data_IF_502664449974
#
_entry.id   IF_502664449974
#
_cell.length_a   1.000
_cell.length_b   1.000
_cell.length_c   1.000
_cell.angle_alpha   90.00
_cell.angle_beta   90.00
_cell.angle_gamma   90.00
#
_symmetry.space_group_name_H-M   'P 1'
#
loop_
_entity.id
_entity.type
_entity.pdbx_description
1 polymer ?
#
# COMPACT_ATOMS: atom_id res chain seq x y z
N UNK A 1 36.60 31.35 16.51
CA UNK A 1 36.37 30.62 17.95
C UNK A 1 35.12 31.09 18.64
N UNK A 2 34.61 29.78 19.78
CA UNK A 2 33.12 30.65 20.37
C UNK A 2 33.53 30.12 21.64
N UNK A 3 33.27 30.95 22.63
CA UNK A 3 33.35 30.85 23.84
C UNK A 3 31.95 31.11 24.82
N UNK A 4 32.23 29.90 25.60
CA UNK A 4 30.98 30.04 26.47
C UNK A 4 31.18 30.54 27.61
N UNK A 5 30.75 31.99 28.74
CA UNK A 5 30.81 32.77 29.91
C UNK A 5 29.53 31.77 30.59
N UNK A 6 30.32 31.27 31.97
CA UNK A 6 30.03 30.87 32.93
C UNK A 6 29.54 32.01 33.99
N UNK A 7 28.20 31.19 34.90
CA UNK A 7 28.15 32.64 36.19
C UNK A 7 29.46 33.03 36.89
N UNK A 8 30.20 31.64 37.34
CA UNK A 8 31.09 31.97 37.86
C UNK A 8 32.46 32.88 37.46
N UNK A 9 32.09 33.56 36.60
CA UNK A 9 33.54 34.07 35.43
C UNK A 9 34.31 32.78 34.88
N UNK A 10 33.83 31.94 34.71
CA UNK A 10 34.83 30.79 34.00
C UNK A 10 34.50 30.78 32.37
N UNK A 11 35.66 31.01 31.44
CA UNK A 11 35.62 30.66 30.43
C UNK A 11 35.84 30.00 29.38
N UNK A 12 35.06 28.97 28.78
CA UNK A 12 35.71 27.77 27.78
C UNK A 12 35.23 27.65 26.56
N UNK A 13 36.38 27.44 25.67
CA UNK A 13 35.70 27.09 24.35
C UNK A 13 35.21 26.23 24.18
N UNK A 14 34.07 26.14 23.20
CA UNK A 14 32.98 25.49 22.94
C UNK A 14 33.19 25.34 21.17
N UNK A 15 33.92 25.60 20.42
CA UNK A 15 34.25 25.37 19.13
C UNK A 15 33.53 23.81 18.48
N UNK A 16 34.75 22.73 18.83
CA UNK A 16 34.12 21.42 18.70
C UNK A 16 32.25 21.46 19.25
N UNK A 17 32.17 21.81 19.57
CA UNK A 17 29.94 21.50 20.08
C UNK A 17 29.70 22.65 19.10
N UNK A 18 30.14 23.50 18.20
CA UNK A 18 29.51 24.47 17.06
C UNK A 18 29.17 23.15 16.18
N UNK A 19 27.53 23.32 15.27
CA UNK A 19 27.89 22.52 14.43
C UNK A 19 27.83 23.08 12.82
N UNK A 20 27.85 24.74 12.63
CA UNK A 20 28.24 24.87 11.88
C UNK A 20 28.27 26.70 12.45
N UNK A 21 28.36 27.27 11.16
CA UNK A 21 28.91 28.60 10.99
C UNK A 21 27.89 29.62 11.19
N UNK A 22 27.48 30.90 11.74
CA UNK A 22 26.29 31.30 11.73
C UNK A 22 26.42 32.87 11.12
N UNK A 23 25.34 32.99 10.38
CA UNK A 23 25.07 33.88 9.66
C UNK A 23 25.45 35.63 10.47
N UNK A 24 26.16 36.45 9.93
CA UNK A 24 26.01 38.02 10.76
C UNK A 24 24.44 38.32 11.54
N UNK A 25 24.19 38.62 12.75
CA UNK A 25 23.55 38.90 13.41
C UNK A 25 22.99 37.88 14.34
N UNK A 26 22.97 36.55 13.69
CA UNK A 26 22.42 35.60 14.65
C UNK A 26 24.04 34.85 15.71
N UNK A 27 22.91 34.36 16.90
CA UNK A 27 24.03 34.10 17.80
C UNK A 27 23.93 32.61 18.32
N UNK A 28 24.46 31.83 19.02
CA UNK A 28 24.69 30.96 19.57
C UNK A 28 23.82 30.81 21.20
N UNK A 29 23.07 30.15 21.59
CA UNK A 29 22.75 30.41 23.07
C UNK A 29 22.48 28.80 23.22
N UNK A 30 22.15 28.79 24.73
CA UNK A 30 21.65 27.31 25.29
C UNK A 30 20.27 27.65 25.86
N UNK A 31 19.57 26.63 25.35
CA UNK A 31 17.90 26.63 25.44
C UNK A 31 17.64 27.01 26.75
N UNK A 32 18.15 27.00 27.78
CA UNK A 32 17.67 27.08 29.43
C UNK A 32 17.81 28.91 29.44
N UNK A 33 18.78 29.29 28.36
CA UNK A 33 18.83 31.15 28.76
C UNK A 33 17.73 31.99 27.56
N UNK A 34 16.90 31.03 26.96
CA UNK A 34 15.85 31.33 26.56
C UNK A 34 14.34 30.65 26.53
N UNK A 35 14.51 29.67 27.78
CA UNK A 35 13.25 28.86 27.93
C UNK A 35 13.32 28.83 29.46
N UNK A 36 12.45 29.34 30.24
CA UNK A 36 11.90 29.77 31.56
C UNK A 36 10.91 29.38 32.41
N UNK A 37 10.16 28.10 33.16
CA UNK A 37 11.40 26.99 33.05
C UNK A 37 11.21 25.88 32.07
N UNK A 38 12.47 25.41 32.60
CA UNK A 38 12.60 23.84 31.82
C UNK A 38 12.29 22.48 32.70
N UNK A 39 11.37 22.01 32.69
CA UNK A 39 10.73 20.93 33.46
C UNK A 39 9.91 20.22 32.97
N UNK A 40 9.97 18.52 33.59
CA UNK A 40 8.96 17.86 33.34
C UNK A 40 7.85 17.47 34.46
N UNK A 41 6.50 17.04 34.01
CA UNK A 41 5.17 16.20 34.60
C UNK A 41 5.96 15.62 35.92
N UNK A 42 4.52 15.26 36.14
CA UNK A 42 4.74 13.98 37.60
C UNK A 42 5.45 12.62 37.45
N UNK A 43 6.73 12.36 38.25
CA UNK A 43 7.49 11.29 37.78
C UNK A 43 6.15 9.95 38.90
N UNK A 44 5.20 10.32 39.68
CA UNK A 44 4.30 8.99 40.26
C UNK A 44 3.27 8.87 39.27
N UNK A 45 3.05 7.96 38.62
CA UNK A 45 1.98 7.42 37.88
C UNK A 45 0.82 7.64 38.86
N UNK A 46 -0.13 7.75 37.60
CA UNK A 46 -1.33 8.77 38.11
C UNK A 46 -2.38 7.75 37.97
N UNK A 47 -3.68 8.13 38.75
CA UNK A 47 -4.71 7.28 39.30
C UNK A 47 -5.16 8.01 37.80
N UNK A 48 -5.38 7.17 37.18
CA UNK A 48 -6.79 7.86 35.82
C UNK A 48 -7.97 7.68 36.76
N UNK A 49 -9.21 8.35 35.83
CA UNK A 49 -10.24 8.48 35.96
C UNK A 49 -10.76 8.57 34.36
N UNK A 50 -12.74 8.19 34.63
CA UNK A 50 -13.44 8.53 33.27
C UNK A 50 -13.89 9.74 32.95
N UNK A 51 -13.69 10.84 34.00
CA UNK A 51 -14.24 12.27 33.47
C UNK A 51 -12.82 12.53 34.90
N UNK A 52 -12.62 14.43 34.05
CA UNK A 52 -11.96 15.13 35.06
C UNK A 52 -11.07 15.74 34.59
N UNK A 53 -9.83 16.70 34.78
CA UNK A 53 -8.52 17.50 34.14
C UNK A 53 -7.73 16.33 33.09
N UNK A 54 -7.90 17.06 32.14
CA UNK A 54 -6.87 16.34 31.05
C UNK A 54 -5.74 16.42 31.53
N UNK A 55 -4.97 15.40 31.04
CA UNK A 55 -3.94 14.42 31.64
C UNK A 55 -3.05 14.15 30.17
N UNK A 56 -2.03 14.98 29.81
CA UNK A 56 -1.16 14.54 28.46
C UNK A 56 0.32 13.59 29.22
N UNK A 57 0.77 13.19 27.82
CA UNK A 57 2.36 11.81 27.88
C UNK A 57 2.49 12.26 26.75
N UNK A 58 3.97 11.81 26.48
CA UNK A 58 4.72 11.56 25.14
C UNK A 58 3.55 10.80 24.12
N UNK A 59 2.92 10.59 24.33
CA UNK A 59 1.92 9.38 23.86
C UNK A 59 1.07 10.14 22.85
N UNK A 60 0.71 11.74 23.53
CA UNK A 60 -0.08 12.68 22.98
C UNK A 60 0.66 13.87 21.60
N UNK A 61 2.58 13.32 21.85
CA UNK A 61 3.05 14.14 21.50
C UNK A 61 3.84 13.28 19.77
N UNK A 62 3.18 12.64 19.78
CA UNK A 62 3.94 11.21 18.75
C UNK A 62 3.88 12.08 17.04
N UNK A 63 3.07 13.11 16.71
CA UNK A 63 3.23 13.34 15.52
C UNK A 63 3.38 14.93 15.34
N UNK A 64 4.40 15.76 16.14
CA UNK A 64 4.76 17.18 15.67
C UNK A 64 3.39 18.32 16.32
N UNK A 65 2.17 17.61 16.59
CA UNK A 65 1.34 18.44 17.21
C UNK A 65 0.70 17.58 18.63
N UNK A 66 -0.06 18.27 19.31
CA UNK A 66 -0.45 18.09 20.02
C UNK A 66 -2.08 16.84 20.20
N UNK A 67 -2.45 15.62 19.81
CA UNK A 67 -3.27 14.79 19.99
C UNK A 67 -4.38 15.32 21.15
N UNK A 68 -5.38 16.18 21.28
CA UNK A 68 -6.20 16.48 21.80
C UNK A 68 -7.06 15.93 22.17
N UNK A 69 -7.74 14.38 21.19
CA UNK A 69 -8.74 13.42 21.16
C UNK A 69 -8.60 12.39 21.61
N UNK A 70 -7.30 11.59 21.72
CA UNK A 70 -6.90 10.73 22.63
C UNK A 70 -6.08 11.02 23.84
N UNK A 71 -7.09 11.59 24.92
CA UNK A 71 -6.29 12.28 26.13
C UNK A 71 -7.15 10.63 27.75
N UNK A 72 -6.50 11.33 28.07
CA UNK A 72 -6.72 10.44 29.39
C UNK A 72 -7.02 11.97 30.16
N UNK A 73 -7.66 11.38 31.51
CA UNK A 73 -8.24 12.20 32.52
C UNK A 73 -7.72 11.99 34.14
N UNK A 74 -7.23 12.79 35.25
CA UNK A 74 -7.07 12.67 36.37
C UNK A 74 -7.65 13.37 37.39
N UNK A 75 -8.67 12.61 38.31
CA UNK A 75 -9.21 13.25 39.37
C UNK A 75 -8.73 15.02 39.84
N UNK A 76 -9.89 15.54 40.40
CA UNK A 76 -9.07 16.98 40.83
C UNK A 76 -8.47 17.17 42.05
N UNK A 77 -8.43 16.06 42.87
CA UNK A 77 -7.52 16.27 43.70
C UNK A 77 -5.91 16.34 43.55
N UNK A 78 -5.91 15.16 42.74
CA UNK A 78 -4.54 14.98 41.96
C UNK A 78 -3.98 16.33 41.16
N UNK A 79 -5.09 17.05 39.87
CA UNK A 79 -4.91 17.92 39.22
C UNK A 79 -5.11 18.96 40.38
N UNK A 80 -5.49 19.31 40.95
CA UNK A 80 -4.42 20.53 42.09
C UNK A 80 -3.69 20.56 43.20
N UNK A 81 -3.02 19.43 43.25
CA UNK A 81 -1.76 19.11 43.54
C UNK A 81 -0.76 19.39 42.02
N UNK A 82 -0.55 18.99 41.04
CA UNK A 82 -0.22 18.91 39.78
C UNK A 82 0.25 20.53 39.51
N UNK A 83 -1.12 21.11 39.16
CA UNK A 83 -0.91 22.19 38.74
C UNK A 83 -0.91 23.66 39.78
N UNK A 84 -0.40 23.33 40.86
CA UNK A 84 0.35 24.19 41.69
C UNK A 84 1.69 23.93 41.76
N UNK A 85 2.33 23.45 41.22
CA UNK A 85 3.83 22.88 40.51
C UNK A 85 3.84 23.48 39.62
N UNK A 86 3.52 22.89 38.48
CA UNK A 86 3.57 23.29 37.20
C UNK A 86 2.14 23.53 36.36
N UNK A 87 1.64 24.94 35.59
CA UNK A 87 0.64 25.03 35.42
C UNK A 87 0.97 25.77 33.96
N UNK A 88 0.74 24.26 32.87
CA UNK A 88 1.23 24.59 31.57
C UNK A 88 0.15 25.52 30.99
N UNK A 89 0.79 26.67 30.04
CA UNK A 89 -0.06 27.76 29.26
C UNK A 89 0.03 27.58 27.62
N UNK A 90 -0.79 28.29 26.76
CA UNK A 90 -0.76 28.38 25.41
C UNK A 90 0.77 28.75 25.46
N UNK A 91 1.27 28.61 24.20
CA UNK A 91 2.45 28.53 23.18
C UNK A 91 4.05 27.97 24.74
N UNK A 92 3.52 27.42 25.12
CA UNK A 92 4.54 26.72 25.71
C UNK A 92 5.42 25.13 24.67
N UNK A 93 5.95 24.94 24.51
CA UNK A 93 6.35 23.82 23.96
C UNK A 93 6.76 22.38 25.08
N UNK A 94 5.82 21.70 24.28
CA UNK A 94 6.24 20.11 25.21
C UNK A 94 6.55 19.54 24.11
N UNK A 95 7.95 18.69 24.84
CA UNK A 95 8.93 18.09 24.35
C UNK A 95 8.77 16.23 24.86
N UNK A 96 9.05 15.38 23.93
CA UNK A 96 8.60 13.89 24.45
C UNK A 96 10.11 13.61 24.74
N UNK A 97 10.52 12.81 26.10
CA UNK A 97 11.40 13.00 26.61
C UNK A 97 11.86 10.98 26.71
N UNK A 98 10.76 10.44 26.37
CA UNK A 98 10.43 8.74 26.20
C UNK A 98 9.78 8.51 25.05
N UNK A 99 9.66 7.48 24.88
CA UNK A 99 8.73 6.81 23.74
C UNK A 99 9.52 7.45 22.23
N UNK A 100 8.48 8.45 21.57
CA UNK A 100 9.00 9.38 20.26
C UNK A 100 9.95 10.52 20.81
N UNK A 101 11.21 9.99 21.46
CA UNK A 101 12.18 10.87 22.04
C UNK A 101 12.40 12.05 21.29
N UNK A 102 12.45 13.65 21.74
CA UNK A 102 12.85 14.29 20.42
C UNK A 102 11.64 15.01 19.83
N UNK A 103 10.61 14.02 19.97
CA UNK A 103 9.35 15.17 19.06
C UNK A 103 8.64 16.27 20.06
N UNK A 104 8.82 17.09 19.70
CA UNK A 104 7.96 18.22 20.06
C UNK A 104 6.43 18.76 19.40
N UNK A 105 5.50 19.66 20.15
CA UNK A 105 4.86 20.42 19.84
C UNK A 105 4.34 21.77 20.68
N UNK A 106 3.64 22.50 20.09
CA UNK A 106 3.32 23.75 20.79
C UNK A 106 1.77 23.78 21.54
N UNK A 107 1.80 24.41 22.58
CA UNK A 107 0.41 24.29 23.29
C UNK A 107 -0.72 25.05 22.44
N UNK A 108 -1.10 24.78 21.23
CA UNK A 108 -2.19 25.96 20.44
C UNK A 108 -3.59 26.09 21.42
N UNK A 109 -4.40 25.47 22.64
CA UNK A 109 -5.14 25.82 22.79
C UNK A 109 -5.00 26.64 24.18
N UNK A 110 -6.13 27.23 24.40
CA UNK A 110 -6.01 27.80 26.36
C UNK A 110 -6.83 26.56 26.84
N UNK A 111 -6.10 25.90 27.59
CA UNK A 111 -6.94 24.50 28.11
C UNK A 111 -6.15 24.46 29.55
N UNK A 112 -6.95 24.04 30.83
CA UNK A 112 -6.27 23.46 31.75
C UNK A 112 -5.93 22.27 31.66
N UNK A 113 -4.64 21.82 31.94
CA UNK A 113 -4.19 20.49 31.70
C UNK A 113 -2.89 20.14 32.64
N UNK A 114 -2.80 18.72 32.95
CA UNK A 114 -1.27 18.32 33.47
C UNK A 114 -0.28 17.83 32.30
N UNK A 115 0.70 17.45 32.99
CA UNK A 115 1.65 16.59 32.02
C UNK A 115 2.31 15.38 32.96
N UNK A 116 2.75 14.61 32.32
CA UNK A 116 3.42 13.21 32.45
C UNK A 116 4.80 13.57 32.93
N UNK A 117 5.47 12.73 33.72
CA UNK A 117 7.28 12.67 33.49
C UNK A 117 7.81 12.37 31.87
N UNK A 118 7.04 12.00 30.74
CA UNK A 118 7.42 11.67 29.56
C UNK A 118 7.85 12.93 28.77
N UNK A 119 7.08 13.79 28.96
CA UNK A 119 6.86 15.30 28.65
C UNK A 119 7.98 16.21 29.52
N UNK A 120 8.74 17.18 28.96
CA UNK A 120 9.61 18.48 29.58
C UNK A 120 8.71 19.30 29.17
N UNK A 121 8.53 20.18 29.61
CA UNK A 121 7.57 21.53 29.42
C UNK A 121 8.52 22.46 28.91
N UNK A 122 8.81 23.97 28.31
CA UNK A 122 9.62 24.70 27.65
C UNK A 122 9.13 26.02 27.98
N UNK A 123 9.10 26.37 28.87
CA UNK A 123 8.20 28.00 28.64
C UNK A 123 9.38 28.56 28.24
N UNK A 124 8.75 29.27 27.06
CA UNK A 124 9.96 30.59 26.35
C UNK A 124 9.59 31.60 26.56
N UNK A 125 10.71 32.78 26.65
CA UNK A 125 10.85 34.12 27.17
C UNK A 125 10.64 34.45 25.49
N UNK A 126 8.88 35.04 25.34
CA UNK A 126 8.38 35.57 24.56
C UNK A 126 8.81 36.45 23.41
N UNK A 127 10.00 37.59 24.20
CA UNK A 127 10.96 38.45 23.49
C UNK A 127 12.18 38.33 22.47
N UNK A 128 12.33 36.81 22.96
CA UNK A 128 13.93 37.00 22.68
C UNK A 128 13.65 35.23 21.53
N UNK A 129 12.29 34.58 21.11
CA UNK A 129 12.43 33.43 20.51
C UNK A 129 10.70 33.01 20.33
N UNK A 130 10.13 33.18 19.14
CA UNK A 130 9.24 32.61 18.88
C UNK A 130 8.63 30.99 18.93
N UNK A 131 7.77 30.80 19.47
CA UNK A 131 7.44 29.24 19.64
C UNK A 131 7.80 28.04 18.36
N UNK A 132 7.23 28.94 17.13
CA UNK A 132 7.31 28.30 15.94
C UNK A 132 8.68 28.17 15.40
N UNK A 133 9.57 29.18 15.23
CA UNK A 133 11.28 28.93 14.99
C UNK A 133 11.71 28.11 16.18
N UNK A 134 11.39 27.81 17.53
CA UNK A 134 12.11 26.91 18.46
C UNK A 134 11.90 25.61 18.10
N UNK A 135 10.42 25.46 17.79
CA UNK A 135 9.73 24.18 17.55
C UNK A 135 10.50 24.00 16.01
N UNK A 136 10.24 24.57 15.17
CA UNK A 136 11.26 24.13 13.70
C UNK A 136 12.52 24.38 14.05
N UNK A 137 13.55 24.74 15.05
CA UNK A 137 14.42 24.12 14.85
C UNK A 137 14.81 23.08 15.93
N UNK A 138 14.40 22.62 17.36
CA UNK A 138 14.16 21.37 17.29
C UNK A 138 13.99 20.12 16.64
N UNK A 139 12.95 20.41 15.62
CA UNK A 139 13.03 19.18 14.60
C UNK A 139 14.07 19.44 13.70
N UNK A 140 14.86 19.97 13.66
CA UNK A 140 15.71 20.29 12.60
C UNK A 140 16.80 18.40 13.11
N UNK A 141 17.88 18.59 12.08
CA UNK A 141 18.37 17.64 11.76
C UNK A 141 19.44 17.43 12.80
N UNK A 142 19.85 18.60 13.03
CA UNK A 142 21.05 18.70 14.00
C UNK A 142 21.04 18.36 15.59
N UNK A 143 19.75 19.15 15.63
CA UNK A 143 18.99 19.00 17.37
C UNK A 143 18.38 17.72 17.52
N UNK A 144 18.10 17.19 16.70
CA UNK A 144 17.99 15.22 16.81
C UNK A 144 18.86 14.55 16.92
N UNK A 145 19.92 14.50 16.35
CA UNK A 145 21.03 14.34 16.49
C UNK A 145 22.03 14.11 17.78
N UNK A 146 21.49 15.39 18.19
CA UNK A 146 22.61 15.96 19.21
C UNK A 146 21.39 14.36 20.85
N UNK A 147 19.90 15.00 20.30
CA UNK A 147 19.52 14.32 20.99
C UNK A 147 19.58 12.63 21.17
N UNK A 148 19.28 12.65 20.31
CA UNK A 148 19.69 10.68 20.06
C UNK A 148 21.33 10.46 20.49
N UNK A 149 22.04 11.07 20.24
CA UNK A 149 23.42 10.90 20.60
C UNK A 149 23.12 10.82 22.32
N UNK A 150 22.54 11.75 23.34
CA UNK A 150 22.30 11.87 24.59
C UNK A 150 22.10 11.03 25.08
N UNK A 151 20.83 10.01 24.67
CA UNK A 151 19.77 9.17 24.88
C UNK A 151 20.71 8.15 26.13
N UNK A 152 20.24 8.30 27.21
CA UNK A 152 20.48 6.93 28.49
C UNK A 152 19.57 6.19 28.72
N UNK A 153 19.73 4.70 28.93
CA UNK A 153 19.14 3.68 29.43
C UNK A 153 19.04 2.75 28.57
N UNK A 154 19.27 1.31 28.67
CA UNK A 154 18.97 -0.09 28.49
C UNK A 154 17.35 -0.42 27.95
N UNK A 155 16.78 -0.49 26.97
CA UNK A 155 15.45 -0.79 26.89
C UNK A 155 14.57 0.63 26.44
N UNK A 156 14.49 1.40 27.27
CA UNK A 156 13.80 2.79 27.05
C UNK A 156 14.75 3.81 27.08
N UNK A 157 14.85 4.14 25.71
CA UNK A 157 15.89 5.82 25.77
C UNK A 157 15.19 6.48 26.61
N UNK A 158 15.91 7.46 26.90
CA UNK A 158 15.16 8.56 27.83
C UNK A 158 16.31 9.82 27.60
N UNK A 159 15.76 11.03 27.01
CA UNK A 159 16.21 12.52 27.03
C UNK A 159 16.23 13.09 28.42
N UNK A 160 17.39 13.39 29.21
CA UNK A 160 17.10 13.96 30.64
C UNK A 160 16.77 15.45 30.11
N UNK A 161 16.41 16.05 31.00
CA UNK A 161 16.14 17.90 31.16
C UNK A 161 18.03 18.45 31.21
N UNK A 162 19.07 17.57 31.44
CA UNK A 162 20.36 17.98 31.54
C UNK A 162 20.54 18.54 30.05
N UNK A 163 20.58 17.70 29.14
CA UNK A 163 20.64 17.97 27.88
C UNK A 163 19.74 18.79 27.14
N UNK A 164 18.89 18.32 27.31
CA UNK A 164 17.74 19.44 26.87
C UNK A 164 18.14 21.27 27.57
N UNK A 165 18.59 21.55 28.75
CA UNK A 165 18.52 22.69 29.42
C UNK A 165 20.19 22.96 28.59
N UNK A 166 21.28 22.01 28.04
CA UNK A 166 22.23 22.43 27.81
C UNK A 166 22.11 22.34 25.88
N UNK A 167 21.37 22.15 25.51
CA UNK A 167 21.25 22.11 23.94
C UNK A 167 21.60 23.42 23.56
N UNK A 168 22.55 23.80 22.39
CA UNK A 168 22.98 24.79 21.62
C UNK A 168 21.60 25.15 20.73
N UNK A 169 21.22 25.92 20.57
CA UNK A 169 20.10 26.90 19.05
C UNK A 169 20.59 27.82 18.93
N UNK A 170 20.50 28.27 17.40
CA UNK A 170 21.05 29.41 16.81
C UNK A 170 19.56 30.50 17.35
N UNK A 171 20.10 31.50 17.73
CA UNK A 171 18.69 32.58 17.55
C UNK A 171 19.40 33.41 16.66
N UNK A 172 18.31 33.79 15.59
CA UNK A 172 18.12 34.83 14.55
C UNK A 172 17.34 36.09 15.26
N UNK A 173 17.44 37.23 14.44
CA UNK A 173 16.78 38.64 15.02
C UNK A 173 15.18 38.08 14.90
N UNK A 174 14.20 38.32 15.86
CA UNK A 174 12.57 38.23 16.00
C UNK A 174 12.31 38.25 14.74
N UNK A 175 12.32 39.25 13.49
CA UNK A 175 11.78 39.27 12.76
C UNK A 175 11.85 38.07 11.65
N UNK A 176 13.18 37.68 11.80
CA UNK A 176 13.98 36.74 11.07
C UNK A 176 13.46 35.69 11.21
N UNK A 177 13.45 35.14 12.27
CA UNK A 177 12.88 33.81 13.07
C UNK A 177 10.80 33.80 13.01
N UNK A 178 10.45 34.77 13.09
CA UNK A 178 9.03 34.56 11.80
C UNK A 178 9.15 34.18 10.45
N UNK A 179 9.54 34.95 10.03
CA UNK A 179 9.80 35.00 8.14
C UNK A 179 10.13 33.51 7.81
N UNK A 180 11.38 33.08 8.77
CA UNK A 180 11.89 31.18 8.79
C UNK A 180 10.79 30.75 8.86
N UNK A 181 9.85 30.64 10.02
CA UNK A 181 9.01 29.56 10.61
C UNK A 181 7.63 29.83 9.52
N UNK A 182 7.79 30.99 9.01
CA UNK A 182 6.36 30.93 8.23
C UNK A 182 6.71 30.35 6.71
N UNK A 183 7.96 30.64 6.19
CA UNK A 183 8.42 30.14 4.87
C UNK A 183 8.57 28.77 5.53
N UNK A 184 9.32 28.06 6.23
CA UNK A 184 9.58 26.48 6.60
C UNK A 184 7.79 25.70 6.65
N UNK A 185 6.86 26.39 7.53
CA UNK A 185 5.47 25.80 7.41
C UNK A 185 5.04 25.87 5.90
N UNK A 186 5.20 26.79 5.24
CA UNK A 186 4.28 26.95 3.59
C UNK A 186 5.20 25.91 2.35
N UNK A 187 6.53 25.80 2.52
CA UNK A 187 7.36 24.73 2.76
C UNK A 187 6.86 23.50 2.53
N UNK A 188 6.45 23.04 3.98
CA UNK A 188 6.18 22.05 4.35
C UNK A 188 5.35 20.98 4.21
N UNK A 189 3.73 22.46 4.06
CA UNK A 189 2.55 22.20 3.94
C UNK A 189 2.12 21.93 2.11
N UNK A 190 3.41 22.28 1.56
CA UNK A 190 3.59 22.40 -0.34
C UNK A 190 4.17 21.16 -0.31
N UNK A 191 5.06 20.57 0.56
CA UNK A 191 5.77 18.85 0.17
C UNK A 191 4.67 18.00 0.39
N UNK A 192 3.75 18.60 1.59
CA UNK A 192 2.60 17.42 2.10
C UNK A 192 1.79 17.59 1.11
N UNK A 193 1.28 18.24 0.33
CA UNK A 193 0.22 18.54 -0.62
C UNK A 193 1.02 17.58 -1.92
N UNK A 194 2.47 17.32 -2.07
CA UNK A 194 2.81 16.97 -3.79
C UNK A 194 2.69 15.10 -3.57
N UNK A 195 2.59 14.73 -1.97
CA UNK A 195 3.11 13.63 -1.76
C UNK A 195 1.41 13.40 -2.13
N UNK A 196 0.63 13.99 -1.60
CA UNK A 196 -0.95 13.28 -1.36
C UNK A 196 -1.26 13.47 -2.88
N UNK A 197 -0.94 14.55 -3.79
CA UNK A 197 -0.95 14.50 -5.27
C UNK A 197 -0.84 13.16 -6.09
N UNK A 198 0.64 13.26 -5.59
CA UNK A 198 1.37 12.01 -6.06
C UNK A 198 0.21 10.69 -5.75
N UNK A 199 -0.34 9.85 -4.38
CA UNK A 199 -0.73 9.11 -3.88
C UNK A 199 -2.33 9.29 -4.86
N UNK A 200 -3.12 10.13 -4.74
CA UNK A 200 -4.05 10.17 -5.53
C UNK A 200 -3.71 10.06 -6.93
N UNK A 201 -3.30 10.48 -7.40
CA UNK A 201 -2.72 9.81 -9.09
C UNK A 201 -2.35 8.54 -9.34
N UNK A 202 -1.53 8.12 -8.37
CA UNK A 202 -1.29 6.31 -8.66
C UNK A 202 -2.53 5.40 -8.13
N UNK A 203 -3.35 5.60 -7.39
CA UNK A 203 -4.89 5.57 -7.41
C UNK A 203 -5.62 5.47 -8.37
N UNK A 204 -5.68 6.93 -9.04
CA UNK A 204 -6.32 7.20 -10.03
C UNK A 204 -6.12 6.25 -11.43
N UNK A 205 -4.76 6.01 -11.59
CA UNK A 205 -4.39 5.37 -12.43
C UNK A 205 -5.04 3.99 -12.51
N UNK A 206 -4.60 3.62 -11.02
CA UNK A 206 -5.05 2.34 -11.25
C UNK A 206 -6.34 1.79 -11.43
N UNK A 207 -7.31 2.87 -10.81
CA UNK A 207 -8.75 2.69 -11.01
C UNK A 207 -8.95 2.78 -12.51
N UNK A 208 -8.21 3.51 -13.55
CA UNK A 208 -8.24 3.74 -14.98
C UNK A 208 -8.04 2.52 -15.67
N UNK A 209 -6.65 1.62 -15.00
CA UNK A 209 -6.87 0.21 -15.59
C UNK A 209 -7.61 -0.15 -15.38
N UNK A 210 -8.11 -0.45 -14.07
CA UNK A 210 -9.71 -1.49 -13.44
C UNK A 210 -10.90 -0.99 -14.66
N UNK A 211 -10.92 0.23 -14.60
CA UNK A 211 -12.06 0.85 -16.03
C UNK A 211 -11.79 0.40 -17.22
N UNK A 212 -10.94 0.12 -17.95
CA UNK A 212 -10.08 -0.26 -19.15
C UNK A 212 -10.64 -1.43 -19.38
N UNK A 213 -10.15 -2.52 -18.38
CA UNK A 213 -10.29 -4.11 -18.65
C UNK A 213 -11.92 -4.04 -18.56
N UNK A 214 -12.84 -3.46 -17.50
CA UNK A 214 -14.33 -3.71 -17.81
C UNK A 214 -14.74 -2.92 -19.15
N UNK A 215 -14.30 -2.19 -19.49
CA UNK A 215 -14.68 -2.16 -20.63
C UNK A 215 -14.23 -2.57 -21.48
N UNK A 216 -12.85 -3.48 -21.65
CA UNK A 216 -13.12 -4.73 -22.70
C UNK A 216 -13.55 -5.55 -22.97
N UNK A 217 -14.05 -6.22 -21.51
CA UNK A 217 -15.26 -7.46 -21.62
C UNK A 217 -16.44 -7.14 -21.99
N UNK A 218 -16.67 -6.11 -21.90
CA UNK A 218 -18.06 -5.75 -22.67
C UNK A 218 -18.58 -5.09 -23.63
N UNK A 219 -17.43 -5.63 -24.79
CA UNK A 219 -17.49 -5.22 -25.86
C UNK A 219 -17.45 -3.41 -26.04
N UNK A 220 -17.13 -2.77 -25.11
CA UNK A 220 -17.32 -1.00 -24.78
C UNK A 220 -15.76 -0.64 -25.18
N UNK A 221 -14.78 -1.06 -25.27
CA UNK A 221 -13.32 -0.65 -25.24
C UNK A 221 -13.21 -0.17 -27.22
N UNK A 222 -13.47 -0.95 -27.77
CA UNK A 222 -13.02 -0.80 -29.35
C UNK A 222 -14.41 -0.82 -30.13
N UNK A 223 -14.26 -0.44 -31.56
CA UNK A 223 -15.72 -0.36 -32.17
C UNK A 223 -15.70 -1.80 -33.19
N UNK A 224 -17.21 -2.08 -33.25
CA UNK A 224 -17.36 -3.63 -33.29
C UNK A 224 -17.19 -3.77 -35.15
N UNK A 225 -16.59 -4.60 -35.47
CA UNK A 225 -16.70 -4.88 -37.33
C UNK A 225 -17.60 -5.76 -37.56
N UNK A 226 -18.68 -5.22 -38.46
CA UNK A 226 -19.76 -6.35 -39.06
C UNK A 226 -18.88 -7.46 -39.48
N UNK A 227 -17.32 -7.28 -40.51
CA UNK A 227 -17.11 -8.23 -41.25
C UNK A 227 -16.50 -9.51 -40.12
N UNK A 228 -16.43 -9.30 -38.64
CA UNK A 228 -16.03 -10.54 -38.17
C UNK A 228 -16.93 -11.52 -37.87
N UNK A 229 -16.40 -12.60 -37.81
CA UNK A 229 -16.89 -13.76 -38.01
C UNK A 229 -17.74 -13.98 -36.37
N UNK A 230 -19.07 -13.95 -36.00
CA UNK A 230 -19.71 -14.07 -34.37
C UNK A 230 -19.15 -15.25 -33.84
N UNK A 231 -18.43 -14.98 -32.75
CA UNK A 231 -17.90 -16.00 -31.47
C UNK A 231 -19.05 -16.92 -31.46
N UNK A 232 -20.14 -16.54 -31.71
CA UNK A 232 -20.92 -17.89 -31.27
C UNK A 232 -20.79 -19.15 -32.15
N UNK A 233 -20.61 -18.65 -34.19
CA UNK A 233 -20.12 -19.89 -34.58
C UNK A 233 -18.94 -20.63 -34.04
N UNK A 234 -17.82 -19.47 -33.23
CA UNK A 234 -16.29 -20.41 -32.59
C UNK A 234 -16.84 -21.42 -31.84
N UNK A 235 -17.92 -20.87 -31.21
CA UNK A 235 -18.05 -21.86 -29.37
C UNK A 235 -18.95 -22.67 -29.92
N UNK A 236 -19.47 -23.10 -31.29
CA UNK A 236 -20.18 -24.31 -31.97
C UNK A 236 -19.51 -25.28 -32.65
N UNK A 237 -18.43 -24.14 -33.29
CA UNK A 237 -17.33 -25.51 -33.95
C UNK A 237 -16.51 -26.17 -32.63
N UNK A 238 -16.05 -25.48 -31.21
CA UNK A 238 -15.04 -26.14 -30.22
C UNK A 238 -16.03 -27.08 -29.55
N UNK A 239 -17.70 -27.03 -29.61
CA UNK A 239 -18.46 -27.95 -29.15
C UNK A 239 -18.56 -29.23 -29.84
N UNK A 240 -18.68 -28.56 -31.28
CA UNK A 240 -18.75 -29.79 -32.61
C UNK A 240 -17.29 -30.61 -32.56
N UNK A 241 -15.93 -30.24 -31.95
CA UNK A 241 -14.94 -31.04 -31.94
C UNK A 241 -14.69 -32.00 -31.37
N UNK A 242 -15.25 -31.22 -29.79
CA UNK A 242 -15.18 -31.93 -28.34
C UNK A 242 -15.95 -32.96 -28.90
N UNK A 243 -17.74 -32.87 -29.02
CA UNK A 243 -18.20 -34.23 -29.65
C UNK A 243 -17.48 -35.04 -30.16
N UNK A 244 -17.26 -34.76 -31.26
CA UNK A 244 -16.12 -35.90 -31.95
C UNK A 244 -14.83 -36.61 -31.49
N UNK A 245 -14.56 -35.40 -30.78
CA UNK A 245 -13.30 -36.16 -29.51
C UNK A 245 -14.02 -37.25 -28.35
N UNK A 246 -14.99 -36.77 -27.94
CA UNK A 246 -16.01 -37.98 -27.14
C UNK A 246 -15.99 -38.99 -27.95
N UNK A 247 -17.08 -38.96 -29.18
CA UNK A 247 -17.34 -39.95 -29.79
C UNK A 247 -15.88 -41.16 -30.63
N UNK A 248 -15.04 -40.41 -30.81
CA UNK A 248 -13.59 -41.27 -30.64
C UNK A 248 -12.98 -41.83 -29.48
N UNK A 249 -13.54 -41.59 -28.10
CA UNK A 249 -13.30 -42.13 -27.29
C UNK A 249 -12.08 -41.45 -26.82
N UNK A 250 -11.37 -40.36 -27.44
CA UNK A 250 -10.16 -39.63 -26.84
C UNK A 250 -10.76 -38.90 -25.38
N UNK A 251 -11.54 -38.09 -25.21
CA UNK A 251 -11.75 -37.61 -24.34
C UNK A 251 -12.90 -38.06 -24.09
N UNK A 252 -13.23 -38.32 -22.30
CA UNK A 252 -14.14 -38.42 -21.34
C UNK A 252 -15.39 -37.54 -21.70
N UNK A 253 -16.91 -37.91 -21.62
CA UNK A 253 -17.45 -36.89 -21.50
C UNK A 253 -17.22 -36.49 -20.14
N UNK A 254 -17.62 -34.96 -19.59
CA UNK A 254 -17.40 -34.17 -18.03
C UNK A 254 -19.28 -34.59 -17.45
N UNK A 255 -18.83 -35.40 -16.61
CA UNK A 255 -20.37 -35.62 -15.95
C UNK A 255 -21.07 -34.30 -15.18
N UNK A 256 -20.43 -33.82 -15.27
CA UNK A 256 -20.51 -32.02 -14.34
C UNK A 256 -20.57 -30.99 -15.79
N UNK A 257 -20.43 -31.16 -16.79
CA UNK A 257 -20.88 -30.45 -17.75
C UNK A 257 -21.99 -29.44 -17.76
N UNK A 258 -21.05 -27.62 -17.66
CA UNK A 258 -22.00 -26.61 -17.35
C UNK A 258 -21.93 -25.76 -18.91
N UNK A 259 -23.40 -25.43 -19.13
CA UNK A 259 -23.64 -25.15 -20.38
C UNK A 259 -24.52 -23.46 -19.77
N UNK A 260 -23.58 -22.40 -20.50
CA UNK A 260 -24.46 -21.19 -20.29
C UNK A 260 -25.51 -20.86 -21.23
N UNK A 261 -26.49 -20.55 -20.67
CA UNK A 261 -28.00 -19.68 -22.08
C UNK A 261 -28.60 -18.80 -21.88
N UNK A 262 -29.34 -18.26 -22.64
CA UNK A 262 -30.20 -17.17 -22.73
C UNK A 262 -31.44 -17.70 -22.49
N UNK A 263 -31.97 -17.46 -21.30
CA UNK A 263 -33.68 -17.08 -20.98
C UNK A 263 -34.41 -16.73 -22.12
N UNK A 264 -36.27 -17.09 -21.97
CA UNK A 264 -36.67 -16.16 -22.64
C UNK A 264 -37.09 -14.53 -22.03
N UNK A 265 -36.51 -14.30 -20.96
CA UNK A 265 -36.47 -13.19 -20.05
C UNK A 265 -35.36 -12.24 -20.59
N UNK A 266 -34.71 -12.63 -21.50
CA UNK A 266 -33.30 -12.07 -21.56
C UNK A 266 -31.95 -12.18 -20.81
N UNK A 267 -32.32 -12.95 -19.71
CA UNK A 267 -31.41 -13.20 -18.88
C UNK A 267 -30.28 -14.20 -19.12
N UNK A 268 -28.85 -14.28 -18.57
CA UNK A 268 -28.13 -15.55 -18.64
C UNK A 268 -28.47 -16.32 -17.64
N UNK A 269 -28.33 -17.75 -17.90
CA UNK A 269 -28.34 -18.59 -16.88
C UNK A 269 -27.47 -19.84 -17.27
N UNK A 270 -27.05 -20.20 -15.69
CA UNK A 270 -25.83 -21.72 -15.93
C UNK A 270 -26.61 -22.78 -15.60
N UNK A 271 -26.37 -23.74 -16.48
CA UNK A 271 -27.11 -25.11 -16.39
C UNK A 271 -25.66 -26.51 -16.12
N UNK A 272 -25.88 -26.36 -14.94
CA UNK A 272 -25.22 -27.96 -14.32
C UNK A 272 -26.10 -29.11 -14.23
N UNK A 273 -26.09 -30.00 -15.26
CA UNK A 273 -26.67 -31.25 -15.08
C UNK A 273 -28.54 -30.73 -14.88
N UNK A 274 -29.05 -30.98 -13.46
CA UNK A 274 -30.77 -30.88 -13.45
C UNK A 274 -30.64 -29.02 -13.00
N UNK A 275 -29.26 -28.69 -12.65
CA UNK A 275 -28.81 -27.47 -11.86
C UNK A 275 -29.18 -25.86 -12.50
N UNK A 276 -30.29 -25.11 -12.57
CA UNK A 276 -29.92 -23.93 -13.17
C UNK A 276 -29.73 -22.89 -12.09
N UNK A 277 -28.46 -22.39 -12.23
CA UNK A 277 -28.51 -20.83 -11.78
C UNK A 277 -28.76 -19.29 -12.27
N UNK A 278 -29.39 -18.81 -11.61
CA UNK A 278 -29.25 -17.22 -12.12
C UNK A 278 -27.76 -16.87 -12.49
N UNK A 279 -27.34 -15.89 -13.74
CA UNK A 279 -26.03 -15.63 -13.69
C UNK A 279 -26.34 -13.95 -13.57
N UNK A 280 -26.99 -13.15 -13.18
CA UNK A 280 -27.22 -12.07 -13.16
C UNK A 280 -26.82 -10.76 -12.26
N UNK A 281 -26.02 -11.68 -11.26
CA UNK A 281 -25.18 -11.61 -9.99
C UNK A 281 -23.97 -11.00 -10.57
N UNK A 282 -23.60 -11.10 -12.05
CA UNK A 282 -22.11 -11.80 -12.80
C UNK A 282 -21.72 -10.11 -13.50
N UNK A 283 -22.80 -9.79 -13.74
CA UNK A 283 -23.06 -8.11 -14.29
C UNK A 283 -22.89 -8.42 -16.01
N UNK A 284 -22.79 -9.35 -16.60
CA UNK A 284 -23.09 -9.70 -17.70
C UNK A 284 -23.65 -9.39 -18.63
N UNK A 285 -25.15 -8.57 -18.53
CA UNK A 285 -26.10 -7.98 -19.26
C UNK A 285 -24.88 -6.79 -20.34
N UNK A 286 -25.65 -6.72 -21.15
CA UNK A 286 -25.08 -5.64 -21.81
C UNK A 286 -23.48 -6.17 -23.00
N UNK A 287 -23.70 -7.47 -23.52
CA UNK A 287 -22.55 -7.44 -24.31
C UNK A 287 -23.16 -7.53 -25.68
N UNK A 288 -22.10 -7.50 -26.77
CA UNK A 288 -22.78 -6.97 -28.23
C UNK A 288 -22.99 -8.54 -28.86
N UNK A 289 -24.29 -8.51 -29.51
CA UNK A 289 -24.48 -9.74 -30.26
C UNK A 289 -23.91 -10.59 -31.20
N UNK A 290 -22.82 -10.30 -31.46
CA UNK A 290 -21.55 -10.49 -31.81
C UNK A 290 -20.89 -11.55 -30.92
N UNK A 291 -21.02 -11.35 -29.50
CA UNK A 291 -19.79 -11.91 -28.91
C UNK A 291 -20.87 -13.39 -27.96
N UNK A 292 -19.61 -14.43 -27.86
CA UNK A 292 -20.40 -15.93 -27.14
C UNK A 292 -20.24 -15.82 -25.51
N UNK A 293 -21.08 -16.36 -24.77
CA UNK A 293 -20.53 -16.32 -23.71
C UNK A 293 -20.41 -18.33 -23.27
N UNK A 294 -19.45 -18.20 -22.39
CA UNK A 294 -19.42 -19.50 -22.37
C UNK A 294 -18.38 -19.58 -20.67
N UNK A 295 -18.74 -20.91 -20.27
CA UNK A 295 -17.64 -21.16 -19.37
C UNK A 295 -16.39 -21.34 -19.47
N UNK A 296 -15.51 -21.07 -18.85
CA UNK A 296 -14.18 -21.22 -18.97
C UNK A 296 -13.39 -22.48 -19.09
N UNK A 297 -14.42 -23.24 -18.41
CA UNK A 297 -13.92 -24.54 -18.72
C UNK A 297 -14.52 -25.40 -19.99
N UNK A 298 -14.94 -24.75 -20.70
CA UNK A 298 -15.27 -25.16 -22.28
C UNK A 298 -14.26 -24.44 -23.38
N UNK A 299 -13.75 -23.59 -22.73
CA UNK A 299 -12.73 -23.15 -23.93
C UNK A 299 -11.11 -22.61 -23.34
N UNK A 300 -10.81 -23.66 -22.01
CA UNK A 300 -9.78 -23.90 -21.68
C UNK A 300 -9.46 -25.20 -20.47
N UNK A 301 -8.24 -25.65 -20.62
CA UNK A 301 -7.83 -26.45 -19.70
C UNK A 301 -7.44 -26.42 -18.50
N UNK A 302 -8.48 -25.70 -17.73
CA UNK A 302 -8.29 -24.83 -16.30
C UNK A 302 -8.45 -26.12 -15.25
N UNK A 303 -7.26 -26.54 -14.75
CA UNK A 303 -6.51 -27.03 -13.57
C UNK A 303 -6.05 -28.60 -14.30
N UNK A 304 -6.05 -28.86 -15.41
CA UNK A 304 -5.33 -30.11 -15.84
C UNK A 304 -3.97 -29.90 -16.76
N UNK A 305 -2.67 -30.29 -15.19
CA UNK A 305 -1.33 -29.46 -15.07
C UNK A 305 -0.51 -30.40 -15.67
N UNK A 306 0.79 -30.72 -16.37
CA UNK A 306 1.30 -31.63 -16.30
C UNK A 306 2.40 -31.34 -14.92
N UNK A 307 2.48 -32.52 -14.00
CA UNK A 307 3.05 -32.51 -13.02
C UNK A 307 4.78 -33.13 -13.41
N UNK A 308 5.71 -32.39 -12.80
CA UNK A 308 7.18 -33.24 -13.08
C UNK A 308 7.88 -32.92 -11.89
N UNK A 309 8.28 -34.20 -11.67
CA UNK A 309 8.74 -34.12 -10.59
C UNK A 309 10.11 -33.55 -10.22
N UNK A 310 10.64 -32.71 -9.46
CA UNK A 310 11.82 -31.82 -9.38
C UNK A 310 13.19 -32.99 -10.19
N UNK A 311 13.50 -33.88 -9.14
CA UNK A 311 14.33 -34.46 -9.95
C UNK A 311 14.76 -34.51 -11.43
N UNK A 312 13.62 -34.90 -12.12
CA UNK A 312 13.26 -34.70 -13.39
C UNK A 312 13.63 -33.20 -14.08
N UNK A 313 13.12 -32.05 -13.30
CA UNK A 313 13.47 -30.98 -13.81
C UNK A 313 15.39 -30.80 -13.87
N UNK A 314 15.43 -30.23 -15.33
CA UNK A 314 17.24 -29.47 -15.11
C UNK A 314 17.64 -28.57 -14.59
N UNK A 315 18.94 -28.73 -13.85
CA UNK A 315 19.59 -27.36 -12.73
C UNK A 315 19.16 -25.68 -13.39
N UNK A 316 19.15 -26.01 -14.42
CA UNK A 316 19.37 -24.91 -15.47
C UNK A 316 18.21 -24.24 -15.77
N UNK A 317 17.04 -25.12 -15.19
CA UNK A 317 15.56 -24.51 -15.90
C UNK A 317 14.88 -23.59 -15.09
N UNK A 318 14.01 -22.92 -16.18
CA UNK A 318 13.07 -21.81 -15.21
C UNK A 318 12.09 -21.96 -14.27
N UNK A 319 12.78 -21.78 -12.96
CA UNK A 319 10.99 -21.95 -12.12
C UNK A 319 10.05 -20.70 -11.71
N UNK A 320 9.02 -20.62 -12.20
CA UNK A 320 8.46 -19.62 -11.45
C UNK A 320 7.91 -19.52 -10.42
N UNK A 321 7.87 -18.85 -9.58
CA UNK A 321 7.43 -18.96 -8.34
C UNK A 321 5.88 -17.97 -7.87
N UNK A 322 5.40 -17.51 -6.86
CA UNK A 322 4.27 -16.54 -7.01
C UNK A 322 5.12 -15.41 -6.35
N UNK A 323 5.66 -15.15 -6.36
CA UNK A 323 6.96 -14.18 -5.70
C UNK A 323 7.38 -13.62 -7.20
N UNK A 324 7.43 -14.15 -8.04
CA UNK A 324 8.41 -13.75 -9.01
C UNK A 324 7.36 -12.79 -9.99
N UNK A 325 5.46 -12.99 -9.82
CA UNK A 325 4.89 -12.14 -10.25
C UNK A 325 4.20 -10.67 -9.96
N UNK A 326 4.83 -9.57 -10.16
CA UNK A 326 4.07 -8.34 -9.58
C UNK A 326 2.65 -8.37 -9.55
N UNK A 327 2.10 -7.95 -8.63
CA UNK A 327 0.63 -7.95 -8.31
C UNK A 327 0.31 -6.82 -9.68
N UNK A 328 -1.02 -7.40 -10.10
CA UNK A 328 -1.77 -6.25 -10.70
C UNK A 328 -1.24 -5.84 -12.13
N UNK A 329 0.16 -6.62 -12.17
CA UNK A 329 0.29 -6.19 -13.39
C UNK A 329 0.99 -6.98 -14.68
N UNK A 330 0.43 -7.97 -14.46
CA UNK A 330 1.10 -9.09 -15.24
C UNK A 330 2.53 -9.26 -15.71
N UNK A 331 3.30 -8.52 -14.93
CA UNK A 331 4.37 -8.99 -15.36
C UNK A 331 5.32 -9.62 -14.55
N UNK A 332 6.35 -10.53 -15.09
CA UNK A 332 7.40 -10.96 -14.52
C UNK A 332 8.82 -10.36 -13.87
N UNK A 333 9.00 -10.01 -12.25
CA UNK A 333 10.02 -9.30 -12.27
C UNK A 333 11.26 -10.05 -11.53
N UNK A 334 11.67 -11.66 -11.55
CA UNK A 334 12.22 -12.10 -11.37
C UNK A 334 12.42 -13.40 -11.94
N UNK A 335 13.27 -13.67 -12.66
CA UNK A 335 13.79 -15.09 -13.32
C UNK A 335 14.76 -15.84 -12.39
N UNK A 336 14.73 -17.38 -11.76
CA UNK A 336 15.48 -17.76 -11.22
C UNK A 336 15.29 -19.56 -11.63
N UNK A 337 16.41 -20.70 -11.78
CA UNK A 337 16.89 -20.99 -12.08
C UNK A 337 16.24 -22.19 -10.88
N UNK A 338 16.06 -23.31 -11.36
CA UNK A 338 15.81 -24.48 -10.00
C UNK A 338 16.96 -24.47 -9.29
N UNK A 339 18.37 -24.27 -9.48
CA UNK A 339 19.78 -24.41 -8.40
C UNK A 339 19.95 -23.30 -8.04
N UNK A 340 19.45 -21.90 -7.98
CA UNK A 340 19.17 -21.09 -7.29
C UNK A 340 18.23 -20.92 -6.98
N UNK A 341 17.20 -21.68 -6.53
CA UNK A 341 15.82 -21.69 -5.82
C UNK A 341 16.12 -22.62 -4.89
N UNK A 342 16.76 -23.81 -4.75
CA UNK A 342 16.84 -24.50 -4.00
C UNK A 342 15.25 -25.45 -3.80
N UNK A 343 14.68 -25.73 -4.56
CA UNK A 343 13.18 -26.17 -4.33
C UNK A 343 12.85 -27.86 -4.78
N UNK A 344 12.47 -28.66 -3.58
CA UNK A 344 12.39 -29.82 -3.80
C UNK A 344 11.14 -30.17 -3.52
N UNK A 345 10.26 -29.51 -4.35
CA UNK A 345 8.40 -30.19 -4.50
C UNK A 345 8.29 -30.25 -5.97
N UNK A 346 7.39 -30.87 -6.10
CA UNK A 346 6.94 -31.13 -7.65
C UNK A 346 6.52 -29.91 -7.99
N UNK A 347 6.48 -29.71 -9.63
CA UNK A 347 6.24 -28.31 -10.37
C UNK A 347 5.51 -28.94 -11.49
N UNK A 348 4.41 -27.86 -12.02
CA UNK A 348 3.83 -27.96 -13.06
C UNK A 348 4.78 -27.40 -14.76
N UNK A 349 4.73 -27.47 -15.37
CA UNK A 349 5.10 -27.42 -16.61
C UNK A 349 4.29 -26.76 -17.46
N UNK A 350 5.12 -25.38 -18.13
CA UNK A 350 4.72 -24.56 -18.64
C UNK A 350 5.15 -24.64 -19.93
N UNK A 351 4.66 -23.55 -21.01
CA UNK A 351 5.30 -23.50 -22.46
C UNK A 351 5.31 -22.34 -23.01
N UNK A 352 6.26 -21.52 -23.77
CA UNK A 352 6.07 -20.22 -24.03
C UNK A 352 4.45 -19.80 -24.83
N UNK A 353 4.49 -18.59 -24.05
CA UNK A 353 2.90 -18.02 -24.95
C UNK A 353 1.72 -18.82 -23.85
N UNK A 354 2.13 -19.06 -23.04
CA UNK A 354 0.25 -19.71 -22.33
C UNK A 354 0.27 -18.83 -21.18
N UNK A 355 -0.71 -18.52 -20.93
CA UNK A 355 -1.56 -17.50 -19.28
C UNK A 355 -1.20 -18.36 -18.23
N UNK A 356 -0.58 -18.02 -17.46
CA UNK A 356 -0.08 -18.76 -15.83
C UNK A 356 -1.08 -17.55 -14.82
N UNK A 357 -2.25 -18.53 -14.75
CA UNK A 357 -2.76 -17.93 -13.50
C UNK A 357 -2.28 -18.39 -11.87
N UNK A 358 -2.30 -17.56 -10.72
CA UNK A 358 -2.15 -18.02 -9.53
C UNK A 358 -3.80 -18.02 -8.95
N UNK A 359 -3.95 -19.46 -8.39
CA UNK A 359 -5.20 -19.66 -8.13
C UNK A 359 -4.86 -19.26 -6.35
N UNK A 360 -3.89 -19.13 -6.06
CA UNK A 360 -3.58 -18.82 -4.16
C UNK A 360 -3.92 -17.13 -4.56
N UNK A 361 -5.12 -16.94 -3.31
CA UNK A 361 -4.72 -15.24 -2.94
C UNK A 361 -5.21 -14.99 -4.07
N UNK A 362 -6.34 -15.15 -5.03
CA UNK A 362 -6.84 -14.16 -6.08
C UNK A 362 -6.79 -12.66 -6.10
N UNK A 363 -7.23 -12.53 -5.07
CA UNK A 363 -7.08 -10.98 -4.69
C UNK A 363 -5.48 -10.04 -5.21
N UNK A 364 -4.81 -10.56 -5.15
CA UNK A 364 -3.12 -10.53 -5.72
C UNK A 364 -3.09 -10.69 -7.06
N UNK A 365 -4.15 -10.91 -8.36
CA UNK A 365 -4.77 -10.51 -9.67
C UNK A 365 -2.71 -11.16 -10.39
N UNK A 366 -2.31 -11.91 -9.79
CA UNK A 366 -1.12 -12.50 -10.33
C UNK A 366 -1.34 -13.31 -11.53
N UNK A 367 -1.13 -12.89 -12.78
CA UNK A 367 -1.53 -13.69 -14.67
C UNK A 367 -0.57 -12.79 -15.18
N UNK A 368 0.57 -13.94 -16.33
CA UNK A 368 1.08 -13.66 -16.62
C UNK A 368 0.94 -14.10 -17.98
N UNK A 369 1.73 -13.99 -19.23
CA UNK A 369 2.00 -14.63 -20.22
C UNK A 369 3.19 -15.06 -20.54
N UNK A 370 3.96 -15.90 -20.48
CA UNK A 370 5.96 -16.44 -20.70
C UNK A 370 6.05 -16.41 -21.77
N UNK A 371 7.03 -15.50 -21.95
CA UNK A 371 7.87 -15.79 -23.39
C UNK A 371 8.88 -16.75 -23.16
N UNK A 372 9.06 -18.09 -22.57
CA UNK A 372 10.25 -19.13 -22.35
C UNK A 372 9.50 -20.27 -21.92
N UNK A 373 9.81 -21.80 -22.54
CA UNK A 373 8.84 -22.77 -21.61
C UNK A 373 10.12 -22.54 -19.95
N UNK A 374 9.27 -23.73 -18.97
CA UNK A 374 9.59 -23.97 -17.75
C UNK A 374 8.69 -24.56 -16.75
N UNK A 375 8.86 -24.38 -15.66
CA UNK A 375 8.31 -24.93 -14.45
C UNK A 375 7.92 -23.85 -13.85
N UNK A 376 6.25 -24.37 -12.92
CA UNK A 376 6.00 -23.11 -12.03
C UNK A 376 5.50 -23.93 -10.71
N UNK A 377 5.50 -23.47 -9.91
CA UNK A 377 4.83 -23.70 -8.17
C UNK A 377 3.69 -24.48 -8.69
N UNK A 378 2.64 -25.49 -7.97
CA UNK A 378 1.45 -26.29 -8.10
C UNK A 378 0.51 -24.66 -7.45
N UNK A 379 0.46 -24.20 -7.18
CA UNK A 379 -0.39 -22.65 -6.95
C UNK A 379 -0.52 -22.07 -8.00
N UNK A 380 0.11 -22.05 -9.17
CA UNK A 380 0.43 -21.39 -10.35
C UNK A 380 -0.36 -22.73 -11.65
N UNK A 381 -1.60 -22.15 -12.37
CA UNK A 381 -2.02 -22.92 -13.71
C UNK A 381 -1.50 -22.08 -14.71
N UNK A 382 -0.58 -23.08 -15.63
CA UNK A 382 -0.75 -23.16 -17.34
C UNK A 382 -1.97 -23.35 -17.45
N UNK A 383 -2.27 -22.44 -18.62
CA UNK A 383 -3.95 -22.56 -19.41
C UNK A 383 -3.77 -22.18 -20.02
N UNK A 384 -4.09 -24.17 -20.83
CA UNK A 384 -3.79 -23.83 -22.21
C UNK A 384 -5.56 -23.59 -22.79
N UNK A 385 -5.70 -22.57 -23.73
CA UNK A 385 -6.79 -22.16 -24.57
C UNK A 385 -6.82 -22.60 -25.85
N UNK A 386 -8.29 -22.76 -26.22
CA UNK A 386 -8.63 -23.51 -27.63
C UNK A 386 -8.13 -22.19 -28.60
N UNK A 387 -7.82 -22.58 -29.63
CA UNK A 387 -6.90 -21.81 -31.25
C UNK A 387 -7.96 -20.29 -31.38
N UNK A 388 -9.23 -20.40 -30.70
CA UNK A 388 -9.93 -19.23 -31.11
C UNK A 388 -10.43 -18.65 -29.90
N UNK A 389 -9.56 -18.46 -28.89
CA UNK A 389 -9.20 -17.88 -27.85
C UNK A 389 -8.00 -16.97 -27.64
N UNK A 390 -7.38 -15.43 -27.90
CA UNK A 390 -6.14 -14.84 -27.95
C UNK A 390 -5.82 -14.47 -26.51
N UNK A 391 -4.37 -15.01 -26.45
CA UNK A 391 -3.76 -15.53 -25.02
C UNK A 391 -3.66 -14.09 -24.45
N UNK A 392 -3.57 -12.83 -24.87
CA UNK A 392 -3.84 -11.45 -23.95
C UNK A 392 -5.03 -11.35 -24.12
N UNK A 393 -5.78 -11.66 -24.86
CA UNK A 393 -7.47 -11.07 -24.43
C UNK A 393 -7.73 -12.02 -22.85
N UNK A 394 -7.43 -13.08 -23.10
CA UNK A 394 -7.35 -14.39 -21.68
C UNK A 394 -6.78 -13.52 -20.57
N UNK A 395 -5.80 -13.25 -20.76
CA UNK A 395 -4.70 -12.89 -19.83
C UNK A 395 -5.94 -11.18 -19.61
N UNK A 396 -6.49 -10.76 -19.86
CA UNK A 396 -6.54 -9.41 -19.08
C UNK A 396 -8.15 -9.83 -18.86
N UNK A 397 -8.85 -10.73 -19.67
CA UNK A 397 -10.66 -11.04 -19.22
C UNK A 397 -9.73 -11.64 -17.83
N UNK A 398 -8.99 -12.62 -17.53
CA UNK A 398 -8.99 -12.91 -16.04
C UNK A 398 -8.20 -12.08 -14.83
N UNK A 399 -7.70 -11.31 -15.11
CA UNK A 399 -6.77 -10.01 -14.59
C UNK A 399 -8.58 -8.64 -14.28
N UNK A 400 -9.58 -8.95 -15.27
CA UNK A 400 -10.64 -7.55 -15.14
C UNK A 400 -11.03 -8.46 -13.40
N UNK A 401 -11.63 -7.04 -13.33
CA UNK A 401 -12.53 -6.78 -11.93
C UNK A 401 -13.64 -7.54 -12.01
N UNK A 402 -14.19 -7.88 -13.10
CA UNK A 402 -15.37 -8.99 -12.92
C UNK A 402 -14.82 -10.44 -12.65
N UNK A 403 -13.74 -10.55 -13.13
CA UNK A 403 -13.48 -12.36 -12.75
C UNK A 403 -12.31 -12.13 -11.32
N UNK A 404 -11.85 -11.20 -11.18
CA UNK A 404 -11.11 -10.96 -10.05
C UNK A 404 -12.45 -10.93 -8.80
N UNK A 405 -13.42 -10.52 -8.68
CA UNK A 405 -14.81 -10.19 -7.98
C UNK A 405 -15.34 -11.81 -7.89
N UNK A 406 -15.46 -12.47 -9.09
CA UNK A 406 -15.64 -13.76 -9.19
C UNK A 406 -14.97 -15.13 -8.56
N UNK A 407 -13.82 -15.05 -9.00
CA UNK A 407 -12.54 -15.58 -8.18
C UNK A 407 -12.64 -15.45 -6.77
N UNK A 408 -12.81 -14.32 -6.00
CA UNK A 408 -12.80 -14.26 -4.43
C UNK A 408 -13.61 -14.58 -4.19
N UNK A 409 -15.00 -14.50 -4.38
CA UNK A 409 -16.14 -15.06 -3.78
C UNK A 409 -16.56 -16.30 -3.98
N UNK A 410 -15.79 -17.34 -4.83
CA UNK A 410 -15.61 -18.66 -4.93
C UNK A 410 -14.59 -18.42 -4.44
N UNK A 411 -13.25 -18.62 -3.96
CA UNK A 411 -12.54 -19.21 -2.77
C UNK A 411 -12.88 -19.57 -1.33
N UNK A 412 -12.19 -20.68 -1.11
CA UNK A 412 -11.96 -21.29 0.40
C UNK A 412 -11.06 -20.86 0.39
N UNK A 413 -10.86 -21.14 2.14
CA UNK A 413 -9.74 -21.05 3.00
C UNK A 413 -9.43 -19.48 3.36
N UNK A 414 -9.25 -19.11 4.91
CA UNK A 414 -9.43 -18.00 5.61
C UNK A 414 -8.05 -17.52 5.44
N UNK A 415 -6.84 -18.12 6.05
CA UNK A 415 -5.32 -17.35 5.42
C UNK A 415 -4.75 -17.90 4.30
N UNK A 416 -5.23 -18.00 3.49
CA UNK A 416 -4.61 -18.52 1.91
C UNK A 416 -5.90 -19.13 0.95
N UNK A 417 -6.85 -18.07 1.08
CA UNK A 417 -7.90 -18.34 0.07
C UNK A 417 -7.36 -18.72 -1.46
N UNK A 418 -7.98 -19.84 -1.85
CA UNK A 418 -7.91 -20.38 -3.38
C UNK A 418 -8.82 -20.69 -4.01
N UNK A 419 -9.02 -20.33 -5.65
CA UNK A 419 -10.34 -20.77 -6.38
C UNK A 419 -10.27 -21.95 -6.58
N UNK A 420 -10.73 -22.92 -6.65
CA UNK A 420 -11.08 -24.34 -6.44
C UNK A 420 -11.26 -24.93 -8.26
N UNK A 421 -11.04 -25.69 -8.51
CA UNK A 421 -10.59 -26.44 -10.06
C UNK A 421 -12.10 -26.28 -10.60
N UNK A 422 -13.13 -26.91 -9.86
CA UNK A 422 -14.63 -26.84 -10.39
C UNK A 422 -15.41 -25.67 -10.36
N UNK A 423 -15.10 -24.74 -9.51
CA UNK A 423 -15.16 -23.34 -9.48
C UNK A 423 -14.46 -22.57 -10.55
N UNK A 424 -13.36 -22.82 -10.84
CA UNK A 424 -12.79 -21.96 -11.61
C UNK A 424 -13.03 -22.53 -12.96
N UNK A 425 -13.42 -23.67 -13.57
CA UNK A 425 -14.20 -24.05 -14.62
C UNK A 425 -15.89 -23.35 -14.82
N UNK A 426 -16.14 -23.00 -13.85
CA UNK A 426 -17.47 -22.59 -13.80
C UNK A 426 -17.35 -21.25 -14.59
N UNK A 427 -16.30 -20.65 -13.94
CA UNK A 427 -16.31 -19.07 -14.39
C UNK A 427 -16.65 -18.47 -15.23
N UNK A 428 -17.71 -17.62 -15.31
CA UNK A 428 -17.94 -16.95 -16.69
C UNK A 428 -17.05 -16.36 -17.77
N UNK A 429 -16.96 -16.39 -19.07
CA UNK A 429 -16.35 -15.97 -20.00
C UNK A 429 -17.05 -15.09 -21.16
N UNK A 430 -16.80 -13.95 -21.44
CA UNK A 430 -17.10 -13.81 -22.69
C UNK A 430 -15.89 -13.93 -24.05
N UNK A 431 -16.75 -14.12 -24.97
CA UNK A 431 -15.92 -14.33 -26.44
C UNK A 431 -16.00 -13.43 -27.44
N UNK A 432 -15.17 -11.97 -27.61
CA UNK A 432 -15.43 -11.68 -28.59
C UNK A 432 -14.76 -12.48 -30.07
N UNK A 433 -15.56 -11.90 -31.33
CA UNK A 433 -14.60 -12.46 -32.36
C UNK A 433 -13.17 -12.47 -32.29
N UNK A 434 -12.34 -13.38 -33.19
CA UNK A 434 -11.46 -13.57 -33.12
C UNK A 434 -10.21 -12.63 -33.02
N UNK A 435 -10.67 -11.38 -34.23
CA UNK A 435 -10.18 -10.71 -34.68
C UNK A 435 -9.81 -9.23 -33.81
N UNK A 436 -11.38 -9.07 -33.08
CA UNK A 436 -11.97 -8.20 -32.03
C UNK A 436 -11.25 -8.47 -30.67
N UNK A 437 -10.93 -9.43 -29.90
CA UNK A 437 -9.56 -10.43 -28.94
C UNK A 437 -8.46 -9.47 -29.33
N UNK A 438 -7.99 -9.17 -30.46
CA UNK A 438 -6.40 -8.85 -30.90
C UNK A 438 -6.84 -7.08 -30.54
N UNK A 439 -7.90 -6.84 -31.30
CA UNK A 439 -8.25 -5.50 -31.25
C UNK A 439 -7.99 -4.75 -29.62
N UNK A 440 -8.93 -5.23 -29.22
CA UNK A 440 -8.91 -5.17 -27.76
C UNK A 440 -7.57 -5.36 -27.00
N UNK A 441 -6.97 -6.28 -27.10
CA UNK A 441 -5.39 -6.63 -26.12
C UNK A 441 -5.10 -5.62 -26.65
N UNK A 442 -4.43 -5.21 -27.93
CA UNK A 442 -3.65 -4.35 -28.38
C UNK A 442 -3.89 -2.93 -28.37
N UNK A 443 -5.50 -2.42 -27.90
CA UNK A 443 -5.99 -1.24 -27.58
C UNK A 443 -5.81 -1.14 -25.79
N UNK A 444 -5.77 -2.18 -25.44
CA UNK A 444 -5.55 -2.65 -23.53
C UNK A 444 -3.87 -2.08 -23.71
N UNK A 445 -3.22 -2.42 -24.15
CA UNK A 445 -1.76 -2.50 -24.43
C UNK A 445 -1.51 -1.09 -24.66
N UNK A 446 -2.14 -0.32 -25.64
CA UNK A 446 -1.41 1.05 -25.99
C UNK A 446 -2.05 1.70 -24.42
N UNK A 447 -2.93 2.08 -23.77
CA UNK A 447 -3.75 2.41 -23.02
C UNK A 447 -2.85 2.45 -21.28
N UNK A 448 -2.14 1.27 -21.19
CA UNK A 448 -1.42 0.80 -19.85
C UNK A 448 -0.14 0.80 -20.33
N UNK A 449 -0.02 0.94 -21.47
CA UNK A 449 1.94 1.86 -21.60
C UNK A 449 1.44 3.69 -21.63
N UNK A 450 0.99 3.91 -21.76
CA UNK A 450 0.68 5.47 -21.66
C UNK A 450 0.28 5.56 -20.01
N UNK A 451 0.03 5.22 -19.09
CA UNK A 451 -0.65 5.03 -18.16
C UNK A 451 0.91 4.52 -17.25
N UNK A 452 1.42 3.72 -17.54
CA UNK A 452 2.78 3.21 -16.92
C UNK A 452 4.01 4.31 -17.47
N UNK A 453 3.93 4.77 -18.63
CA UNK A 453 4.70 6.06 -18.76
C UNK A 453 4.55 7.66 -17.81
N UNK A 454 3.28 7.79 -17.13
CA UNK A 454 2.91 8.93 -16.58
C UNK A 454 3.70 8.82 -15.15
N UNK A 455 3.18 7.40 -14.54
CA UNK A 455 3.76 6.93 -13.27
C UNK A 455 5.35 6.89 -13.35
N UNK A 456 5.92 6.55 -14.42
CA UNK A 456 7.39 6.51 -14.26
C UNK A 456 8.39 7.94 -14.39
N UNK A 457 7.41 8.75 -15.35
CA UNK A 457 7.73 10.08 -15.06
C UNK A 457 7.76 10.86 -13.53
N UNK A 458 6.62 10.17 -12.67
CA UNK A 458 6.76 10.90 -11.28
C UNK A 458 7.90 10.52 -10.35
N UNK A 459 8.77 9.58 -10.67
CA UNK A 459 10.12 9.22 -9.94
C UNK A 459 11.12 9.71 -10.30
#
# INVERSE_FOLDING_TARGET
>A
MHYEKFPDGTVKCIEDKIPFELPEGWEWTRLQAICEPITDGTHKTPTYSDEGFIFLSSKNVTSGHIDWDNIMYIPESLHNELYARLAPQKNDILLAKNGTTGVAAIVDRDCIFDIYVSLALLRIIGYIISPEYLLSTIASSTIQNYFNSSLKGIGVPNLHLEHIRTTLIPVAPINEQYRIATKLEQLLSFADKIESDKIFLLTTIDQTKAKILDLAIRGKLVPQDPNDEPASILLERIRAEKEELIRQGRIKRDKKESVIFKGEDNSYYLKIGNLVESLNDWQIDDIPETWGICCLGEICDYGNCINTDTKDISENAWILDLEDIEKDTGRVIQRLTKKERNSASSKHLFHKGQVLYSKLRPYLNKVVITDDDGYCTSEILPLEFSNIIFPDYARYYIMSPTFLRYANHCSYGVKMPRLGTADGKKAVFTVPPINEQKRIADKINQLFSLLDSIVKNMD
#
